data_IF_668311941692
#
_entry.id   IF_668311941692
#
_cell.length_a   1.000
_cell.length_b   1.000
_cell.length_c   1.000
_cell.angle_alpha   90.00
_cell.angle_beta   90.00
_cell.angle_gamma   90.00
#
_symmetry.space_group_name_H-M   'P 1'
#
loop_
_entity.id
_entity.type
_entity.pdbx_description
1 polymer ?
#
# COMPACT_ATOMS: atom_id res chain seq x y z
N UNK A 1 -55.17 28.33 49.83
CA UNK A 1 -54.81 29.14 48.59
C UNK A 1 -53.70 28.11 48.36
N UNK A 2 -52.44 28.12 49.47
CA UNK A 2 -50.93 27.31 49.47
C UNK A 2 -51.29 26.43 48.80
N UNK A 3 -52.31 25.44 48.78
CA UNK A 3 -51.87 23.74 48.11
C UNK A 3 -51.99 23.79 46.61
N UNK A 4 -52.74 24.80 45.80
CA UNK A 4 -52.89 24.43 44.18
C UNK A 4 -51.83 25.43 43.94
N UNK A 5 -51.10 26.26 44.64
CA UNK A 5 -49.68 26.55 43.84
C UNK A 5 -48.41 25.67 43.66
N UNK A 6 -48.54 24.10 44.87
CA UNK A 6 -48.15 23.77 45.24
C UNK A 6 -47.99 22.12 43.71
N UNK A 7 -49.25 21.99 43.48
CA UNK A 7 -49.28 21.23 42.23
C UNK A 7 -49.73 21.40 40.71
N UNK A 8 -49.22 23.28 40.99
CA UNK A 8 -49.25 23.75 39.51
C UNK A 8 -47.60 23.54 39.36
N UNK A 9 -46.54 23.82 40.45
CA UNK A 9 -45.50 24.05 39.97
C UNK A 9 -44.59 22.76 40.02
N UNK A 10 -45.26 21.30 40.54
CA UNK A 10 -44.85 19.85 40.14
C UNK A 10 -45.72 19.74 39.17
N UNK A 11 -46.50 19.92 38.46
CA UNK A 11 -46.68 19.54 36.91
C UNK A 11 -46.34 19.99 35.87
N UNK A 12 -45.75 21.21 35.54
CA UNK A 12 -44.62 21.90 34.88
C UNK A 12 -42.88 21.94 34.88
N UNK A 13 -42.58 21.28 36.16
CA UNK A 13 -41.42 20.22 36.32
C UNK A 13 -41.30 18.63 35.90
N UNK A 14 -42.30 18.30 36.14
CA UNK A 14 -42.92 16.90 35.19
C UNK A 14 -42.47 17.12 33.72
N UNK A 15 -43.18 17.68 32.98
CA UNK A 15 -43.20 18.17 31.73
C UNK A 15 -42.06 18.47 30.92
N UNK A 16 -41.25 19.34 31.79
CA UNK A 16 -39.92 20.25 31.45
C UNK A 16 -38.81 18.84 31.10
N UNK A 17 -38.69 17.91 32.52
CA UNK A 17 -38.16 16.78 32.45
C UNK A 17 -38.37 16.11 31.62
N UNK A 18 -39.72 15.61 31.10
CA UNK A 18 -40.04 14.61 30.29
C UNK A 18 -39.71 15.58 28.27
N UNK A 19 -39.70 16.48 27.98
CA UNK A 19 -39.11 17.07 26.66
C UNK A 19 -37.97 16.91 27.10
N UNK A 20 -37.50 17.67 28.33
CA UNK A 20 -35.77 17.17 27.78
C UNK A 20 -34.81 15.87 27.52
N UNK A 21 -35.57 14.72 28.11
CA UNK A 21 -35.39 13.69 28.24
C UNK A 21 -35.77 12.84 27.02
N UNK A 22 -37.36 13.31 25.99
CA UNK A 22 -37.40 13.02 24.34
C UNK A 22 -36.63 13.51 24.03
N UNK A 23 -35.75 14.86 23.98
CA UNK A 23 -34.75 15.76 23.37
C UNK A 23 -33.51 14.85 23.22
N UNK A 24 -32.98 14.12 24.28
CA UNK A 24 -31.79 13.64 24.69
C UNK A 24 -31.76 12.57 23.94
N UNK A 25 -32.87 11.36 24.10
CA UNK A 25 -33.54 10.12 23.86
C UNK A 25 -33.35 10.87 21.65
N UNK A 26 -34.28 12.12 21.54
CA UNK A 26 -33.69 12.00 19.77
C UNK A 26 -32.55 12.13 19.15
N UNK A 27 -31.86 13.06 20.45
CA UNK A 27 -30.32 13.50 19.39
C UNK A 27 -29.23 11.92 19.65
N UNK A 28 -30.03 11.43 20.32
CA UNK A 28 -28.93 9.86 20.06
C UNK A 28 -29.35 9.29 19.85
N UNK A 29 -30.50 9.04 19.39
CA UNK A 29 -31.14 8.34 18.15
C UNK A 29 -30.29 8.91 16.65
N UNK A 30 -30.67 9.99 16.60
CA UNK A 30 -30.39 10.62 15.47
C UNK A 30 -28.32 10.44 15.14
N UNK A 31 -27.47 10.70 15.89
CA UNK A 31 -26.66 10.55 16.38
C UNK A 31 -25.74 9.23 16.11
N UNK A 32 -26.75 8.07 16.64
CA UNK A 32 -26.80 7.16 16.54
C UNK A 32 -26.81 6.38 14.99
N UNK A 33 -28.04 7.22 13.81
CA UNK A 33 -28.39 6.50 12.59
C UNK A 33 -26.90 7.56 11.83
N UNK A 34 -27.01 8.37 12.11
CA UNK A 34 -25.21 9.06 11.07
C UNK A 34 -24.41 8.37 11.61
N UNK A 35 -24.06 8.12 13.04
CA UNK A 35 -22.91 7.23 12.77
C UNK A 35 -23.18 5.49 12.35
N UNK A 36 -23.98 5.19 11.77
CA UNK A 36 -24.27 4.17 10.74
C UNK A 36 -23.91 4.00 8.96
N UNK A 37 -24.18 4.94 8.73
CA UNK A 37 -24.51 5.72 7.29
C UNK A 37 -22.59 6.12 6.86
N UNK A 38 -22.22 4.89 5.94
CA UNK A 38 -21.22 5.58 5.60
C UNK A 38 -21.60 6.70 4.23
N UNK A 39 -20.61 7.96 4.77
CA UNK A 39 -20.98 8.90 3.55
C UNK A 39 -20.52 8.54 2.50
N UNK A 40 -21.50 8.23 1.12
CA UNK A 40 -20.86 8.37 -0.20
C UNK A 40 -19.96 9.49 -0.70
N UNK A 41 -19.72 10.83 0.01
CA UNK A 41 -18.34 11.32 -0.32
C UNK A 41 -17.21 10.27 -0.01
N UNK A 42 -17.02 9.77 1.72
CA UNK A 42 -15.72 8.99 2.02
C UNK A 42 -15.94 7.48 1.24
N UNK A 43 -16.76 7.37 0.58
CA UNK A 43 -16.78 5.89 -0.65
C UNK A 43 -15.90 6.80 -1.63
N UNK A 44 -16.37 7.84 -1.96
CA UNK A 44 -15.32 8.16 -3.60
C UNK A 44 -14.24 8.88 -3.40
N UNK A 45 -13.92 9.27 -1.42
CA UNK A 45 -12.59 9.49 -1.29
C UNK A 45 -11.59 8.01 -1.42
N UNK A 46 -12.37 7.19 -1.13
CA UNK A 46 -11.74 6.03 -1.04
C UNK A 46 -11.17 5.59 -1.89
N UNK A 47 -12.34 5.44 -3.52
CA UNK A 47 -11.97 5.23 -3.91
C UNK A 47 -11.37 5.58 -5.50
N UNK A 48 -11.46 7.06 -5.32
CA UNK A 48 -10.24 7.85 -6.34
C UNK A 48 -8.71 7.40 -5.47
N UNK A 49 -8.59 7.44 -4.01
CA UNK A 49 -7.49 7.10 -3.83
C UNK A 49 -6.86 5.31 -4.01
N UNK A 50 -7.42 4.77 -3.94
CA UNK A 50 -7.78 3.46 -4.36
C UNK A 50 -7.10 2.73 -5.46
N UNK A 51 -8.17 3.93 -6.38
CA UNK A 51 -7.85 3.79 -8.23
C UNK A 51 -6.10 4.10 -8.45
N UNK A 52 -5.69 5.07 -7.76
CA UNK A 52 -4.43 5.51 -7.80
C UNK A 52 -3.47 4.49 -7.14
N UNK A 53 -3.64 3.95 -6.09
CA UNK A 53 -3.23 2.91 -5.76
C UNK A 53 -3.03 1.31 -6.26
N UNK A 54 -4.46 1.28 -6.68
CA UNK A 54 -4.39 0.05 -7.62
C UNK A 54 -3.32 -0.14 -8.81
N UNK A 55 -3.74 1.26 -10.02
CA UNK A 55 -3.07 1.65 -11.06
C UNK A 55 -1.46 1.22 -10.80
N UNK A 56 -1.19 1.73 -9.46
CA UNK A 56 0.71 1.97 -9.04
C UNK A 56 0.66 0.63 -8.51
N UNK A 57 0.31 -0.54 -8.19
CA UNK A 57 0.46 -1.61 -7.68
C UNK A 57 0.36 -2.46 -9.11
N UNK A 58 -0.55 -2.33 -9.85
CA UNK A 58 -0.82 -3.02 -11.10
C UNK A 58 0.45 -2.62 -12.40
N UNK A 59 0.84 -1.16 -12.34
CA UNK A 59 2.01 -1.12 -13.33
C UNK A 59 3.18 -1.77 -12.96
N UNK A 60 3.61 -2.04 -11.49
CA UNK A 60 4.60 -2.63 -10.83
C UNK A 60 5.00 -4.38 -11.67
N UNK A 61 3.93 -4.95 -11.34
CA UNK A 61 3.51 -6.12 -11.59
C UNK A 61 3.33 -6.55 -13.05
N UNK A 62 2.78 -5.70 -13.64
CA UNK A 62 2.33 -5.82 -15.39
C UNK A 62 3.85 -6.07 -16.24
N UNK A 63 4.55 -4.40 -15.76
CA UNK A 63 5.91 -4.34 -16.09
C UNK A 63 7.22 -5.48 -16.32
N UNK A 64 6.92 -6.39 -15.41
CA UNK A 64 7.63 -7.82 -15.42
C UNK A 64 7.42 -8.48 -16.41
N UNK A 65 6.35 -8.52 -16.80
CA UNK A 65 5.55 -9.61 -18.17
C UNK A 65 6.46 -8.61 -19.34
N UNK A 66 6.63 -7.74 -19.19
CA UNK A 66 6.99 -6.62 -20.54
C UNK A 66 8.83 -6.85 -20.84
N UNK A 67 9.35 -7.23 -19.44
CA UNK A 67 11.14 -7.33 -20.02
C UNK A 67 11.78 -8.15 -21.24
N UNK A 68 11.17 -8.80 -21.29
CA UNK A 68 11.97 -9.44 -22.99
C UNK A 68 11.91 -8.64 -24.07
N UNK A 69 10.63 -8.07 -24.50
CA UNK A 69 9.86 -6.56 -24.96
C UNK A 69 10.79 -5.14 -24.75
N UNK A 70 10.97 -4.97 -23.86
CA UNK A 70 11.61 -4.09 -23.34
C UNK A 70 13.31 -3.90 -23.93
N UNK A 71 13.89 -5.39 -23.26
CA UNK A 71 15.48 -5.69 -23.51
C UNK A 71 15.43 -5.65 -25.06
N UNK A 72 14.62 -6.22 -25.54
CA UNK A 72 14.72 -5.96 -27.47
C UNK A 72 14.97 -5.24 -27.79
N UNK A 73 13.73 -4.25 -27.39
CA UNK A 73 13.87 -2.23 -27.33
C UNK A 73 14.68 -1.32 -27.36
N UNK A 74 14.86 -1.53 -26.11
CA UNK A 74 16.13 -0.86 -25.60
C UNK A 74 17.52 -1.42 -25.56
N UNK A 75 17.92 -2.61 -26.35
CA UNK A 75 19.21 -3.24 -26.34
C UNK A 75 19.97 -3.06 -24.86
N UNK A 76 19.25 -3.43 -23.65
CA UNK A 76 19.51 -3.44 -22.46
C UNK A 76 19.29 -5.08 -22.20
N UNK A 77 20.28 -5.65 -20.97
CA UNK A 77 20.45 -6.85 -20.25
C UNK A 77 18.81 -6.75 -19.06
N UNK A 78 19.36 -8.22 -18.48
CA UNK A 78 18.66 -8.64 -17.80
C UNK A 78 18.52 -7.66 -16.26
N UNK A 79 19.36 -7.58 -15.61
CA UNK A 79 20.06 -6.87 -14.64
C UNK A 79 19.55 -5.49 -14.57
N UNK A 80 19.82 -5.17 -16.35
CA UNK A 80 19.59 -3.21 -16.22
C UNK A 80 17.79 -3.23 -16.60
N UNK A 81 17.24 -4.12 -16.97
CA UNK A 81 15.86 -3.68 -17.28
C UNK A 81 15.27 -4.20 -15.61
N UNK A 82 15.45 -5.11 -15.22
CA UNK A 82 15.04 -4.99 -13.37
C UNK A 82 15.18 -4.04 -12.72
N UNK A 83 15.82 -2.93 -12.90
CA UNK A 83 15.73 -1.46 -12.58
C UNK A 83 14.83 -0.77 -12.78
N UNK A 84 14.21 -1.18 -13.67
CA UNK A 84 12.47 -0.71 -13.97
C UNK A 84 11.00 -0.77 -12.50
N UNK A 85 11.34 -2.36 -11.95
CA UNK A 85 10.64 -2.32 -11.07
C UNK A 85 11.62 -2.15 -9.80
N UNK A 86 12.75 -2.71 -9.67
CA UNK A 86 13.41 -2.17 -8.54
C UNK A 86 13.39 -0.53 -7.97
N UNK A 87 13.73 0.22 -9.00
CA UNK A 87 13.98 1.78 -8.88
C UNK A 87 12.94 2.17 -8.07
N UNK A 88 11.56 1.53 -8.98
CA UNK A 88 9.97 1.92 -8.71
C UNK A 88 9.84 1.39 -7.32
N UNK A 89 10.14 0.43 -6.91
CA UNK A 89 9.83 -0.22 -5.39
C UNK A 89 10.73 0.53 -4.44
N UNK A 90 11.72 0.95 -4.88
CA UNK A 90 12.73 1.49 -3.75
C UNK A 90 12.40 3.11 -3.48
N UNK A 91 11.54 3.96 -4.71
CA UNK A 91 10.98 4.46 -4.76
C UNK A 91 10.03 4.84 -3.58
N UNK A 92 9.00 3.91 -4.13
CA UNK A 92 7.69 3.86 -2.71
C UNK A 92 8.03 3.21 -1.80
N UNK A 93 9.19 2.67 -1.46
CA UNK A 93 9.84 2.72 0.15
C UNK A 93 10.41 3.86 0.71
N UNK A 94 10.56 4.50 0.41
CA UNK A 94 11.63 5.89 0.67
C UNK A 94 10.04 6.77 0.73
N UNK A 95 9.40 6.96 -0.32
CA UNK A 95 8.26 7.97 -0.06
C UNK A 95 7.26 7.86 0.76
N UNK A 96 7.00 6.38 0.85
CA UNK A 96 5.78 5.91 2.48
C UNK A 96 6.22 6.50 3.53
N UNK A 97 7.33 6.35 4.05
CA UNK A 97 7.41 6.75 5.28
C UNK A 97 7.39 8.73 5.53
N UNK A 98 7.89 9.09 4.48
CA UNK A 98 7.60 10.58 4.11
C UNK A 98 6.25 10.92 4.19
N UNK A 99 5.46 10.53 3.58
CA UNK A 99 3.80 10.61 3.53
C UNK A 99 3.01 11.33 5.05
N UNK A 100 3.82 10.28 5.54
CA UNK A 100 3.42 10.51 7.37
C UNK A 100 3.82 11.95 7.51
N UNK A 101 5.00 12.42 7.11
CA UNK A 101 5.58 13.96 7.51
C UNK A 101 4.91 14.56 6.91
N UNK A 102 4.01 14.72 5.54
CA UNK A 102 2.97 15.29 4.20
C UNK A 102 1.64 15.47 5.21
N UNK A 103 1.37 14.65 5.53
CA UNK A 103 -0.07 14.63 5.94
C UNK A 103 -0.38 15.58 7.49
N UNK A 104 0.89 15.18 8.16
CA UNK A 104 1.09 16.47 9.60
C UNK A 104 1.18 17.90 8.45
N UNK A 105 2.32 18.35 7.78
CA UNK A 105 2.09 19.67 7.45
C UNK A 105 1.26 20.14 6.02
N UNK A 106 0.92 19.34 5.45
CA UNK A 106 0.26 19.54 3.76
C UNK A 106 -1.11 19.22 4.30
N UNK A 107 -2.44 19.74 3.59
CA UNK A 107 -3.70 19.74 3.56
C UNK A 107 -4.11 18.25 2.50
N UNK A 108 -4.95 17.34 3.29
CA UNK A 108 -5.08 15.72 2.23
C UNK A 108 -5.38 16.19 0.73
N UNK A 109 -5.85 17.45 0.47
CA UNK A 109 -6.05 17.58 -0.72
C UNK A 109 -4.60 17.84 -1.43
N UNK A 110 -3.91 18.33 -1.37
CA UNK A 110 -2.77 18.75 -1.46
C UNK A 110 -1.69 17.32 -2.06
N UNK A 111 -1.77 16.81 -0.83
CA UNK A 111 -0.87 15.26 -1.06
C UNK A 111 -1.70 14.50 -1.89
N UNK A 112 -3.31 14.55 -2.28
CA UNK A 112 -3.54 14.03 -3.17
C UNK A 112 -3.27 14.21 -4.65
N UNK A 113 -3.14 15.50 -4.53
CA UNK A 113 -3.22 16.20 -6.22
C UNK A 113 -1.67 16.04 -6.23
N UNK A 114 -0.30 16.12 -5.49
CA UNK A 114 0.66 15.96 -6.12
C UNK A 114 1.30 14.33 -6.20
N UNK A 115 0.13 13.86 -5.50
CA UNK A 115 0.33 11.82 -5.62
C UNK A 115 -0.60 11.41 -6.98
N UNK A 116 -1.60 11.94 -7.43
CA UNK A 116 -2.16 11.83 -8.88
C UNK A 116 -1.01 12.50 -9.69
N UNK A 117 -0.68 14.02 -9.82
CA UNK A 117 0.07 14.43 -10.89
C UNK A 117 0.95 13.45 -10.85
N UNK A 118 1.96 12.92 -10.02
CA UNK A 118 3.36 12.52 -10.14
C UNK A 118 2.48 10.76 -11.16
N UNK A 119 1.64 10.01 -10.68
CA UNK A 119 0.88 9.24 -11.14
C UNK A 119 1.40 9.39 -12.50
N UNK A 120 0.06 10.62 -12.99
CA UNK A 120 -0.21 10.95 -14.46
C UNK A 120 0.72 11.65 -15.18
N UNK A 121 1.95 12.36 -14.79
CA UNK A 121 3.05 12.27 -15.45
C UNK A 121 4.17 11.45 -15.29
N UNK A 122 4.35 10.14 -15.01
CA UNK A 122 4.77 8.98 -14.84
C UNK A 122 4.31 8.27 -16.19
N UNK A 123 2.88 7.91 -16.08
CA UNK A 123 2.25 7.35 -16.89
C UNK A 123 2.65 7.75 -18.90
N UNK A 124 2.19 9.27 -18.48
CA UNK A 124 2.31 10.18 -20.21
C UNK A 124 3.75 9.73 -20.37
N UNK A 125 4.84 9.90 -19.17
CA UNK A 125 6.37 9.95 -19.99
C UNK A 125 6.75 8.50 -20.00
N UNK A 126 5.54 7.31 -19.72
CA UNK A 126 6.10 5.97 -19.87
C UNK A 126 5.33 5.84 -21.37
N UNK A 127 4.30 6.43 -22.01
CA UNK A 127 3.64 5.77 -22.79
C UNK A 127 4.62 6.82 -24.13
N UNK A 128 4.95 8.56 -23.86
CA UNK A 128 5.55 8.98 -24.54
C UNK A 128 7.02 8.47 -24.71
N UNK A 129 7.91 6.93 -23.83
CA UNK A 129 9.20 7.03 -23.98
C UNK A 129 9.61 6.90 -25.49
N UNK A 130 11.29 7.38 -25.25
CA UNK A 130 12.25 6.92 -26.46
C UNK A 130 13.48 5.78 -25.97
N UNK A 131 13.75 6.30 -24.95
CA UNK A 131 14.81 5.57 -24.27
C UNK A 131 14.37 5.15 -22.99
N UNK A 132 15.42 4.07 -22.68
CA UNK A 132 15.61 3.70 -21.40
C UNK A 132 15.87 4.75 -19.90
N UNK A 133 16.48 5.60 -20.48
CA UNK A 133 16.58 6.36 -19.06
C UNK A 133 14.87 6.87 -19.00
N UNK A 134 14.09 7.47 -19.98
CA UNK A 134 13.20 8.25 -19.76
C UNK A 134 12.39 7.01 -19.21
N UNK A 135 12.05 5.95 -19.79
CA UNK A 135 11.45 4.95 -18.50
C UNK A 135 11.68 5.06 -17.33
N UNK A 136 12.61 4.64 -16.73
CA UNK A 136 13.32 4.44 -15.86
C UNK A 136 12.90 5.87 -14.58
N UNK A 137 13.33 7.13 -15.32
CA UNK A 137 12.64 8.12 -14.57
C UNK A 137 10.54 8.58 -14.42
N UNK A 138 10.17 7.82 -15.74
CA UNK A 138 8.84 7.89 -15.33
C UNK A 138 8.44 6.51 -14.56
N UNK A 139 9.46 5.37 -14.33
CA UNK A 139 8.96 4.91 -13.26
C UNK A 139 9.45 5.24 -11.65
N UNK A 140 10.42 5.91 -11.31
CA UNK A 140 10.51 6.89 -9.82
C UNK A 140 8.86 7.82 -10.00
N UNK A 141 8.34 8.11 -11.00
CA UNK A 141 7.72 9.27 -10.82
C UNK A 141 6.28 8.55 -10.39
N UNK A 142 5.94 7.52 -10.88
CA UNK A 142 4.93 6.26 -10.47
C UNK A 142 5.15 6.04 -9.19
N UNK A 143 6.49 5.10 -8.92
CA UNK A 143 6.66 4.82 -7.63
C UNK A 143 6.52 5.92 -6.47
N UNK A 144 7.21 7.09 -6.62
CA UNK A 144 6.62 8.40 -5.90
C UNK A 144 5.10 8.43 -5.97
N UNK A 145 4.74 8.54 -6.54
CA UNK A 145 3.07 8.83 -6.53
C UNK A 145 2.20 7.56 -5.94
N UNK A 146 2.37 6.33 -5.56
CA UNK A 146 2.26 5.23 -5.28
C UNK A 146 2.23 5.04 -3.80
N UNK A 147 3.26 5.44 -3.68
CA UNK A 147 4.23 5.80 -2.21
C UNK A 147 3.51 7.08 -1.43
N UNK A 148 3.11 8.03 -1.85
CA UNK A 148 1.79 8.67 -1.18
C UNK A 148 0.46 7.49 -1.68
N UNK A 149 0.00 7.56 -2.41
CA UNK A 149 -1.06 6.78 -2.48
C UNK A 149 -2.14 5.86 -1.55
N UNK A 150 -1.42 5.02 -1.32
CA UNK A 150 -1.34 4.01 -0.31
C UNK A 150 -1.49 4.48 1.15
N UNK A 151 -0.52 5.04 1.80
CA UNK A 151 -1.05 5.75 3.11
C UNK A 151 -2.19 6.73 2.85
N UNK A 152 -2.40 7.42 2.39
CA UNK A 152 -3.26 8.45 1.77
C UNK A 152 -4.52 7.28 2.12
N UNK A 153 -4.85 6.72 1.56
CA UNK A 153 -5.74 5.81 1.31
C UNK A 153 -6.53 5.44 2.67
N UNK A 154 -5.12 4.67 3.72
CA UNK A 154 -5.34 4.04 4.64
C UNK A 154 -5.67 5.29 5.59
N UNK A 155 -5.11 6.48 5.59
CA UNK A 155 -5.31 7.36 6.73
C UNK A 155 -6.76 7.94 6.40
N UNK A 156 -7.41 8.45 5.36
CA UNK A 156 -8.61 8.40 5.12
C UNK A 156 -9.76 7.75 5.21
N UNK A 157 -9.42 6.22 5.73
CA UNK A 157 -9.94 5.70 6.11
C UNK A 157 -9.98 5.45 7.45
N UNK A 158 -9.00 5.27 8.27
CA UNK A 158 -8.73 5.76 9.64
C UNK A 158 -9.49 6.83 10.28
N UNK A 159 -9.58 7.99 9.46
CA UNK A 159 -9.93 9.17 10.03
C UNK A 159 -11.70 9.27 10.03
N UNK A 160 -11.88 9.45 8.90
CA UNK A 160 -13.23 9.60 8.42
C UNK A 160 -14.38 8.62 8.33
N UNK A 161 -13.65 7.37 9.14
CA UNK A 161 -14.79 6.06 8.78
C UNK A 161 -15.12 6.29 10.51
N UNK A 162 -16.36 5.89 10.70
CA UNK A 162 -16.84 5.08 11.83
C UNK A 162 -16.12 4.20 12.46
N UNK A 163 -16.26 3.90 13.83
CA UNK A 163 -15.00 3.42 14.33
C UNK A 163 -16.10 1.90 14.43
N UNK A 164 -17.42 1.65 13.99
CA UNK A 164 -17.97 0.35 13.43
C UNK A 164 -17.66 0.24 12.51
N UNK A 165 -17.45 0.67 11.71
CA UNK A 165 -17.13 0.50 9.84
C UNK A 165 -15.27 0.11 9.16
N UNK A 166 -14.63 0.52 10.28
CA UNK A 166 -12.91 0.53 10.36
C UNK A 166 -12.21 -0.61 10.04
N UNK A 167 -13.33 -1.69 10.26
CA UNK A 167 -12.83 -2.78 9.56
C UNK A 167 -12.89 -3.34 8.46
N UNK A 168 -14.27 -2.65 7.86
CA UNK A 168 -14.91 -3.46 6.85
C UNK A 168 -13.98 -2.58 5.84
N UNK A 169 -14.23 -1.68 6.26
CA UNK A 169 -13.13 -0.32 4.82
C UNK A 169 -11.82 -0.60 4.58
N UNK A 170 -10.69 -1.14 5.68
CA UNK A 170 -9.70 -1.38 5.62
C UNK A 170 -9.38 -2.58 4.85
N UNK A 171 -10.77 -3.36 5.00
CA UNK A 171 -11.09 -4.93 3.86
C UNK A 171 -10.89 -4.15 2.81
N UNK A 172 -11.53 -4.08 2.38
CA UNK A 172 -11.56 -2.75 0.64
C UNK A 172 -10.72 -2.30 0.45
N UNK A 173 -10.04 -1.76 1.41
CA UNK A 173 -8.61 -1.21 0.85
C UNK A 173 -7.38 -2.20 0.70
N UNK A 174 -7.99 -3.39 1.49
CA UNK A 174 -6.89 -4.21 1.22
C UNK A 174 -7.08 -4.94 0.30
N UNK A 175 -8.07 -5.13 -0.43
CA UNK A 175 -8.92 -5.62 -1.52
C UNK A 175 -8.24 -5.42 -3.07
N UNK A 176 -8.08 -3.73 -2.93
CA UNK A 176 -7.38 -3.10 -3.59
C UNK A 176 -5.98 -3.58 -3.82
N UNK A 177 -5.12 -3.76 -3.09
CA UNK A 177 -3.52 -4.02 -2.60
C UNK A 177 -3.46 -5.70 -2.89
N UNK A 178 -4.58 -6.15 -2.63
CA UNK A 178 -4.55 -7.88 -3.42
C UNK A 178 -4.77 -8.45 -4.74
N UNK A 179 -5.59 -7.64 -5.10
CA UNK A 179 -6.86 -7.92 -6.77
C UNK A 179 -5.19 -7.48 -7.65
N UNK A 180 -4.83 -6.20 -7.26
CA UNK A 180 -4.07 -5.52 -8.05
C UNK A 180 -2.59 -6.45 -8.81
N UNK A 181 -1.71 -7.00 -8.02
CA UNK A 181 -0.79 -7.99 -8.19
C UNK A 181 -1.03 -9.35 -9.11
N UNK A 182 -2.34 -9.78 -8.62
CA UNK A 182 -2.45 -10.70 -9.41
C UNK A 182 -2.99 -10.16 -11.19
N UNK A 183 -3.75 -9.15 -11.25
CA UNK A 183 -4.51 -8.89 -12.50
C UNK A 183 -3.08 -8.14 -13.04
N UNK A 184 -1.88 -7.71 -13.14
CA UNK A 184 -1.14 -7.30 -13.35
C UNK A 184 -0.21 -8.27 -14.58
N UNK A 185 -0.03 -9.61 -14.15
CA UNK A 185 0.63 -10.55 -15.63
C UNK A 185 -0.69 -10.36 -16.46
N UNK A 186 -1.60 -10.89 -16.01
CA UNK A 186 -2.88 -11.23 -16.87
C UNK A 186 -3.06 -9.84 -18.13
N UNK A 187 -3.06 -8.83 -17.10
CA UNK A 187 -3.26 -7.12 -18.34
C UNK A 187 -2.52 -7.01 -18.89
N UNK A 188 -0.98 -7.22 -18.47
CA UNK A 188 0.32 -7.18 -19.28
C UNK A 188 0.68 -7.63 -20.50
N UNK A 189 -0.08 -9.20 -20.27
CA UNK A 189 0.34 -10.52 -21.25
C UNK A 189 -0.99 -10.20 -22.56
N UNK A 190 -1.87 -9.79 -21.70
CA UNK A 190 -3.36 -9.46 -22.76
C UNK A 190 -2.99 -8.23 -23.82
N UNK A 191 -2.37 -7.07 -23.12
CA UNK A 191 -2.23 -6.12 -23.83
C UNK A 191 -1.29 -6.02 -24.72
N UNK A 192 -0.02 -6.89 -24.14
CA UNK A 192 0.87 -7.14 -25.08
C UNK A 192 0.99 -7.83 -26.18
N UNK A 193 0.03 -8.59 -26.30
CA UNK A 193 -0.53 -9.80 -27.22
C UNK A 193 -1.44 -8.80 -28.50
N UNK A 194 -1.64 -8.12 -28.39
CA UNK A 194 -2.88 -7.53 -29.30
C UNK A 194 -1.92 -5.59 -29.75
N UNK A 195 -1.13 -5.14 -28.74
CA UNK A 195 -0.91 -3.91 -28.48
C UNK A 195 0.54 -3.48 -28.36
N UNK A 196 1.19 -2.32 -28.66
CA UNK A 196 2.22 -2.08 -28.04
C UNK A 196 2.58 -1.59 -26.80
N UNK A 197 3.57 -2.16 -25.91
CA UNK A 197 3.24 -2.33 -24.47
C UNK A 197 2.97 -0.95 -24.20
N UNK A 198 3.44 0.48 -24.38
CA UNK A 198 2.91 1.70 -24.35
C UNK A 198 1.21 2.23 -24.55
N UNK A 199 0.95 1.12 -24.98
CA UNK A 199 -0.57 1.53 -24.87
C UNK A 199 -1.15 0.92 -22.98
N UNK A 200 -0.52 0.20 -22.49
CA UNK A 200 -0.90 -0.16 -21.42
C UNK A 200 -1.13 1.45 -20.47
N UNK A 201 0.14 2.31 -20.60
CA UNK A 201 0.05 3.10 -19.81
C UNK A 201 -1.16 4.55 -20.29
N UNK A 202 -1.18 4.23 -21.75
CA UNK A 202 -2.31 5.31 -22.39
C UNK A 202 -3.36 4.94 -21.64
N UNK A 203 -3.99 3.51 -21.56
CA UNK A 203 -5.48 3.32 -21.10
C UNK A 203 -5.77 3.11 -19.86
N UNK A 204 -4.35 3.35 -19.09
CA UNK A 204 -4.42 3.64 -17.54
C UNK A 204 -5.09 5.37 -16.91
N UNK A 205 -4.25 5.93 -18.43
CA UNK A 205 -4.69 7.58 -17.94
C UNK A 205 -6.47 7.83 -17.48
N UNK A 206 -7.05 7.50 -18.24
CA UNK A 206 -8.49 7.70 -17.67
C UNK A 206 -9.21 7.19 -16.34
N UNK A 207 -8.85 6.18 -15.75
CA UNK A 207 -8.78 5.76 -14.46
C UNK A 207 -8.27 7.02 -13.83
N UNK A 208 -7.12 7.51 -14.33
CA UNK A 208 -6.43 8.35 -13.27
C UNK A 208 -6.98 9.42 -13.62
N UNK A 209 -7.61 10.35 -14.43
CA UNK A 209 -8.50 11.76 -14.51
C UNK A 209 -9.55 11.09 -13.97
N UNK A 210 -10.30 9.72 -13.80
CA UNK A 210 -11.60 9.60 -13.13
C UNK A 210 -11.54 9.90 -11.80
N UNK A 211 -9.90 9.53 -11.14
CA UNK A 211 -9.73 9.21 -9.74
C UNK A 211 -9.29 10.99 -9.76
N UNK A 212 -8.48 12.02 -10.60
CA UNK A 212 -8.60 13.10 -10.26
C UNK A 212 -9.85 13.81 -9.72
N UNK A 213 -10.41 14.27 -10.61
CA UNK A 213 -12.12 14.53 -10.59
C UNK A 213 -13.13 14.24 -9.41
N UNK A 214 -12.69 13.05 -9.12
CA UNK A 214 -13.44 12.25 -7.61
C UNK A 214 -12.67 12.82 -6.24
N UNK A 215 -11.70 12.60 -6.81
CA UNK A 215 -10.88 13.15 -5.28
C UNK A 215 -10.78 14.44 -5.15
N UNK A 216 -10.72 15.30 -6.26
CA UNK A 216 -10.94 16.77 -5.63
C UNK A 216 -12.07 17.45 -4.79
N UNK A 217 -13.46 16.94 -5.85
CA UNK A 217 -14.86 16.76 -4.98
C UNK A 217 -14.81 16.13 -3.49
N UNK A 218 -14.16 15.01 -3.30
CA UNK A 218 -14.94 14.28 -2.21
C UNK A 218 -13.40 14.26 -0.62
N UNK A 219 -12.06 14.63 -1.10
CA UNK A 219 -11.40 14.76 -0.35
C UNK A 219 -11.33 16.11 0.54
N UNK A 220 -12.01 15.84 1.74
CA UNK A 220 -11.75 17.02 3.04
C UNK A 220 -10.90 16.73 3.61
N UNK A 221 -10.66 18.29 4.42
CA UNK A 221 -9.38 17.98 5.39
C UNK A 221 -10.46 17.77 6.82
N UNK A 222 -10.40 16.74 7.47
CA UNK A 222 -10.53 16.42 8.77
C UNK A 222 -9.44 17.13 10.34
N UNK A 223 -8.37 16.46 9.82
CA UNK A 223 -7.57 17.06 11.00
C UNK A 223 -6.85 18.05 10.71
N UNK A 224 -6.49 19.02 11.76
CA UNK A 224 -6.11 20.19 11.42
C UNK A 224 -4.17 19.98 10.98
N UNK A 225 -4.02 20.48 10.19
CA UNK A 225 -2.10 20.67 9.83
C UNK A 225 -1.38 21.17 11.39
N UNK A 226 -0.51 20.17 11.42
CA UNK A 226 0.29 20.43 12.51
C UNK A 226 1.62 21.61 11.86
N UNK A 227 2.45 22.14 13.06
CA UNK A 227 3.91 22.69 12.00
C UNK A 227 4.66 21.15 12.54
N UNK A 228 5.00 20.90 11.48
CA UNK A 228 5.70 19.45 11.83
C UNK A 228 7.29 19.82 10.90
N UNK A 229 8.66 19.73 11.77
CA UNK A 229 9.68 19.64 10.77
C UNK A 229 10.64 18.68 10.63
N UNK A 230 10.82 18.75 9.33
CA UNK A 230 11.85 17.49 8.72
C UNK A 230 13.06 17.66 9.06
N UNK A 231 13.62 16.61 9.39
CA UNK A 231 15.62 16.90 9.59
C UNK A 231 15.75 15.98 8.23
N UNK A 232 16.27 16.77 7.40
CA UNK A 232 17.19 16.25 6.64
C UNK A 232 17.83 15.33 6.55
N UNK A 233 18.55 15.04 7.85
CA UNK A 233 19.38 13.98 8.34
C UNK A 233 18.50 12.28 8.14
N UNK A 234 17.17 12.62 9.01
CA UNK A 234 16.37 11.54 8.68
C UNK A 234 15.92 10.95 6.87
N UNK A 235 15.82 12.16 6.51
CA UNK A 235 15.55 10.96 4.94
C UNK A 235 16.57 10.83 4.46
N UNK A 236 17.37 11.13 4.27
CA UNK A 236 19.04 11.12 3.96
C UNK A 236 19.52 9.79 4.33
N UNK A 237 19.54 9.69 6.02
CA UNK A 237 19.82 8.17 6.58
C UNK A 237 18.67 7.16 5.78
N UNK A 238 17.69 7.42 5.95
CA UNK A 238 16.62 6.53 5.55
C UNK A 238 16.99 6.25 3.86
N UNK A 239 17.25 7.03 3.27
CA UNK A 239 17.59 7.02 1.32
C UNK A 239 18.52 6.43 1.42
N UNK A 240 19.66 6.65 1.87
CA UNK A 240 21.34 5.84 1.90
C UNK A 240 20.89 4.23 2.49
N UNK A 241 20.20 4.11 3.67
CA UNK A 241 19.68 2.55 4.41
C UNK A 241 19.20 1.50 3.36
N UNK A 242 18.01 2.17 2.43
CA UNK A 242 17.42 1.62 1.48
C UNK A 242 17.82 0.77 0.41
N UNK A 243 18.90 2.26 -0.05
CA UNK A 243 19.62 2.02 -1.03
C UNK A 243 20.69 1.43 -1.05
N UNK A 244 21.27 1.54 -0.23
CA UNK A 244 22.59 0.66 0.09
C UNK A 244 22.06 -0.65 0.09
N UNK A 245 20.84 -1.31 1.11
CA UNK A 245 20.33 -2.38 1.43
C UNK A 245 20.18 -3.16 0.17
N UNK A 246 19.38 -2.28 -0.99
CA UNK A 246 18.87 -2.90 -2.25
C UNK A 246 20.24 -3.21 -3.09
N UNK A 247 20.71 -2.37 -3.03
CA UNK A 247 22.17 -2.89 -3.97
C UNK A 247 22.86 -3.92 -3.09
N UNK A 248 22.99 -3.91 -1.86
CA UNK A 248 23.87 -5.05 -1.33
C UNK A 248 22.79 -6.70 -1.54
N UNK A 249 21.46 -6.60 -1.36
CA UNK A 249 20.90 -7.55 -1.97
C UNK A 249 20.95 -8.17 -3.62
N UNK A 250 21.00 -6.83 -4.16
CA UNK A 250 21.28 -7.43 -5.76
C UNK A 250 22.87 -7.99 -6.08
N UNK A 251 23.78 -7.21 -5.41
CA UNK A 251 25.41 -7.26 -5.28
C UNK A 251 25.56 -8.85 -4.46
N UNK A 252 24.82 -9.26 -3.45
CA UNK A 252 24.55 -10.18 -2.76
C UNK A 252 24.17 -11.79 -4.23
N UNK A 253 22.91 -11.61 -4.28
CA UNK A 253 22.45 -12.47 -5.83
C UNK A 253 23.74 -13.16 -6.64
N UNK A 254 24.15 -11.51 -7.22
CA UNK A 254 25.25 -11.72 -8.41
C UNK A 254 26.51 -12.40 -7.71
N UNK A 255 26.70 -12.41 -6.45
CA UNK A 255 27.79 -13.00 -6.24
C UNK A 255 27.46 -14.55 -5.80
N UNK A 256 26.10 -14.80 -5.62
CA UNK A 256 25.80 -16.63 -5.57
C UNK A 256 25.92 -17.21 -7.08
N UNK A 257 25.55 -16.38 -7.93
CA UNK A 257 25.37 -16.49 -9.16
C UNK A 257 26.59 -17.04 -9.71
N UNK A 258 28.18 -16.25 -9.71
CA UNK A 258 29.27 -15.92 -9.61
C UNK A 258 30.14 -17.12 -9.11
N UNK A 259 30.01 -17.28 -7.78
CA UNK A 259 29.81 -18.65 -7.52
C UNK A 259 29.43 -20.05 -7.83
N UNK A 260 28.42 -19.97 -8.46
CA UNK A 260 27.72 -21.23 -9.44
C UNK A 260 28.51 -21.41 -10.19
N UNK A 261 29.00 -20.65 -11.08
CA UNK A 261 29.58 -20.30 -12.32
C UNK A 261 31.74 -20.43 -12.44
N UNK A 262 31.71 -20.65 -10.94
CA UNK A 262 33.20 -20.62 -11.07
C UNK A 262 34.27 -19.14 -10.98
N UNK A 263 32.97 -18.42 -11.33
CA UNK A 263 33.84 -17.02 -12.12
C UNK A 263 34.57 -16.32 -10.42
N UNK A 264 36.04 -15.82 -11.05
CA UNK A 264 36.79 -15.19 -9.87
C UNK A 264 36.58 -13.80 -9.58
N UNK A 265 34.87 -13.46 -10.23
CA UNK A 265 34.53 -12.16 -9.82
C UNK A 265 33.67 -11.90 -8.28
N UNK A 266 33.12 -13.36 -7.85
CA UNK A 266 32.54 -14.06 -6.94
C UNK A 266 32.90 -13.36 -5.68
N UNK A 267 34.35 -13.19 -5.27
CA UNK A 267 34.69 -12.59 -3.71
C UNK A 267 34.83 -11.27 -4.00
N UNK A 268 34.87 -10.37 -5.54
CA UNK A 268 34.76 -8.78 -5.43
C UNK A 268 33.27 -8.75 -5.21
N UNK A 269 32.30 -9.41 -5.90
CA UNK A 269 30.71 -9.17 -5.54
C UNK A 269 30.42 -9.45 -4.25
N UNK A 270 31.08 -10.65 -3.47
CA UNK A 270 30.36 -10.39 -1.93
C UNK A 270 31.05 -9.29 -1.03
N UNK A 271 32.44 -8.94 -1.30
CA UNK A 271 33.36 -8.10 -0.08
C UNK A 271 31.80 -6.77 -0.47
N UNK A 272 31.64 -6.64 -2.10
CA UNK A 272 30.76 -4.98 -2.26
C UNK A 272 29.35 -5.48 -1.24
N UNK A 273 28.73 -6.31 -1.59
CA UNK A 273 27.31 -6.89 -1.03
C UNK A 273 27.48 -6.42 0.58
N UNK A 274 28.84 -7.43 1.66
CA UNK A 274 29.04 -7.25 2.69
C UNK A 274 29.04 -5.25 2.67
N UNK A 275 30.09 -4.87 2.66
CA UNK A 275 30.18 -3.76 2.89
C UNK A 275 28.83 -2.75 2.32
N UNK A 276 28.01 -3.08 1.21
CA UNK A 276 26.77 -2.06 1.36
C UNK A 276 25.96 -2.31 2.59
N UNK A 277 25.85 -3.52 2.78
CA UNK A 277 24.72 -3.77 4.18
C UNK A 277 25.52 -3.58 5.29
N UNK A 278 26.55 -3.45 5.73
CA UNK A 278 27.18 -2.52 6.72
C UNK A 278 26.87 -1.10 6.39
N UNK A 279 26.86 -0.72 5.19
CA UNK A 279 26.63 1.18 5.28
C UNK A 279 24.97 1.02 5.62
N UNK A 280 24.26 0.16 4.87
CA UNK A 280 23.25 -0.10 5.06
C UNK A 280 22.39 0.13 6.74
N UNK A 281 22.99 -1.04 7.88
CA UNK A 281 23.15 -0.88 8.90
C UNK A 281 23.20 -0.10 9.67
N UNK A 282 24.47 0.62 9.40
CA UNK A 282 24.49 1.52 9.86
C UNK A 282 24.27 3.03 9.78
N UNK A 283 23.29 3.16 8.42
CA UNK A 283 22.43 4.38 8.03
C UNK A 283 21.35 4.39 8.67
N UNK A 284 20.67 2.57 8.68
CA UNK A 284 19.80 2.39 9.50
C UNK A 284 19.84 2.85 11.12
N UNK A 285 20.54 2.28 11.77
CA UNK A 285 21.36 2.60 13.30
C UNK A 285 21.25 4.13 13.14
N UNK A 286 21.43 5.08 12.38
CA UNK A 286 21.61 6.03 12.89
C UNK A 286 20.35 6.97 12.58
N UNK A 287 19.71 6.58 11.84
CA UNK A 287 18.21 6.95 11.34
C UNK A 287 17.30 6.48 12.66
N UNK A 288 17.41 5.12 13.65
CA UNK A 288 16.65 4.94 14.78
C UNK A 288 17.08 5.66 15.71
N UNK A 289 18.46 6.05 16.05
CA UNK A 289 19.27 6.82 16.87
C UNK A 289 18.99 8.53 16.74
N UNK A 290 18.64 8.99 15.62
CA UNK A 290 18.02 10.48 15.41
C UNK A 290 16.62 10.52 15.26
N UNK A 291 16.08 9.64 14.73
CA UNK A 291 14.18 9.29 15.08
C UNK A 291 14.09 9.11 16.54
N UNK A 292 14.48 8.84 17.22
CA UNK A 292 14.53 8.52 18.91
C UNK A 292 14.43 10.03 19.71
N UNK A 293 15.59 11.05 19.27
CA UNK A 293 15.52 11.84 19.96
C UNK A 293 14.65 13.09 19.41
N UNK A 294 14.13 12.86 17.81
CA UNK A 294 13.16 14.02 17.61
C UNK A 294 11.93 14.47 17.78
N UNK A 295 11.92 15.76 17.70
CA UNK A 295 10.34 16.25 18.33
C UNK A 295 8.96 15.53 17.10
N UNK A 296 10.01 15.37 15.89
CA UNK A 296 8.80 15.07 15.52
C UNK A 296 9.16 13.87 14.40
N UNK A 297 9.37 12.43 14.63
CA UNK A 297 10.00 11.07 14.09
C UNK A 297 9.29 11.25 12.98
N UNK A 298 9.67 10.47 11.50
CA UNK A 298 9.48 9.99 10.27
C UNK A 298 8.46 9.23 10.88
N UNK A 299 9.11 8.24 11.41
CA UNK A 299 8.40 7.19 12.17
C UNK A 299 8.94 6.66 13.64
N UNK A 300 7.71 6.56 14.42
CA UNK A 300 7.62 5.92 16.17
C UNK A 300 8.25 4.79 16.76
N UNK A 301 9.47 4.91 16.12
CA UNK A 301 10.41 3.23 16.60
C UNK A 301 9.63 3.40 17.84
N UNK A 302 9.00 3.81 19.01
CA UNK A 302 8.26 3.51 20.21
C UNK A 302 7.35 2.14 20.21
N UNK A 303 7.11 2.02 18.85
CA UNK A 303 5.68 1.05 18.48
C UNK A 303 6.81 -0.53 18.61
N UNK A 304 7.60 -0.47 18.57
CA UNK A 304 8.73 -1.86 18.72
C UNK A 304 9.41 -1.84 19.84
N UNK A 305 8.84 -1.48 21.11
CA UNK A 305 9.15 -2.28 22.49
C UNK A 305 8.06 -2.84 23.15
N UNK A 306 6.70 -2.32 22.11
CA UNK A 306 6.08 -3.75 22.23
C UNK A 306 5.95 -5.15 21.94
N UNK A 307 5.91 -5.93 22.33
CA UNK A 307 6.26 -7.80 22.70
C UNK A 307 5.28 -7.89 21.20
N UNK A 308 4.14 -7.97 21.76
CA UNK A 308 3.16 -8.50 20.98
C UNK A 308 3.44 -7.57 19.24
N UNK A 309 3.62 -6.14 19.17
CA UNK A 309 3.62 -5.91 17.83
C UNK A 309 4.93 -5.79 17.05
N UNK A 310 5.84 -6.73 18.12
CA UNK A 310 7.12 -7.17 17.34
C UNK A 310 6.46 -8.52 16.85
N UNK A 311 6.12 -9.17 17.36
CA UNK A 311 5.58 -10.58 16.56
C UNK A 311 4.53 -10.75 15.42
N UNK A 312 3.91 -9.41 15.99
CA UNK A 312 3.18 -9.51 14.74
C UNK A 312 3.17 -8.86 13.31
N UNK A 313 4.22 -8.05 13.54
CA UNK A 313 5.13 -7.47 12.31
C UNK A 313 5.75 -8.66 11.72
N UNK A 314 6.15 -9.25 12.73
CA UNK A 314 7.09 -10.61 12.16
C UNK A 314 6.73 -11.78 11.44
N UNK A 315 5.18 -11.93 11.72
CA UNK A 315 4.32 -12.72 11.38
C UNK A 315 4.07 -12.14 10.23
N UNK A 316 3.93 -10.75 10.16
CA UNK A 316 3.19 -10.01 8.74
C UNK A 316 4.37 -9.80 7.48
N UNK A 317 5.90 -9.45 8.01
CA UNK A 317 7.19 -9.76 7.15
C UNK A 317 7.54 -11.25 6.29
N UNK A 318 6.75 -12.36 7.29
CA UNK A 318 6.94 -13.60 6.93
C UNK A 318 6.10 -13.75 5.78
N UNK A 319 4.83 -13.66 5.99
CA UNK A 319 3.28 -14.16 5.33
C UNK A 319 3.96 -13.22 4.03
N UNK A 320 4.71 -11.62 3.73
CA UNK A 320 4.83 -10.95 2.88
C UNK A 320 5.87 -11.97 1.72
N UNK A 321 7.00 -12.07 2.57
CA UNK A 321 7.85 -13.02 1.78
C UNK A 321 7.56 -14.05 0.98
N UNK A 322 6.52 -15.31 1.71
CA UNK A 322 6.07 -16.38 0.73
C UNK A 322 5.11 -15.67 -0.27
N UNK A 323 4.05 -14.40 0.34
CA UNK A 323 3.19 -14.25 -0.95
C UNK A 323 4.05 -14.14 -1.50
N UNK A 324 5.25 -12.78 -1.52
CA UNK A 324 6.21 -12.44 -3.06
C UNK A 324 6.71 -13.42 -3.42
N UNK A 325 7.30 -14.22 -2.54
CA UNK A 325 7.79 -15.54 -3.57
C UNK A 325 7.17 -16.56 -4.32
N UNK A 326 6.02 -16.84 -3.58
CA UNK A 326 4.72 -17.77 -4.15
C UNK A 326 4.37 -17.03 -5.96
N UNK A 327 4.04 -15.48 -5.99
CA UNK A 327 3.45 -14.48 -7.25
C UNK A 327 5.17 -14.47 -7.61
N UNK A 328 6.34 -14.80 -7.27
CA UNK A 328 7.16 -15.08 -8.37
C UNK A 328 7.57 -16.86 -9.23
N UNK A 329 7.59 -17.52 -7.74
CA UNK A 329 8.31 -18.90 -8.22
C UNK A 329 6.62 -19.21 -9.52
N UNK A 330 5.48 -19.58 -9.19
CA UNK A 330 4.54 -20.13 -9.78
C UNK A 330 4.92 -19.53 -11.37
N UNK A 331 4.77 -18.62 -11.71
CA UNK A 331 4.90 -18.00 -13.12
C UNK A 331 6.00 -18.32 -13.88
N UNK A 332 7.71 -18.49 -13.25
CA UNK A 332 8.07 -18.67 -13.63
C UNK A 332 8.51 -20.04 -13.93
N UNK A 333 8.07 -21.15 -13.05
CA UNK A 333 8.03 -22.75 -13.02
C UNK A 333 6.99 -23.29 -13.98
N UNK A 334 5.98 -22.30 -14.03
CA UNK A 334 4.53 -22.69 -15.68
C UNK A 334 5.70 -22.16 -16.62
N UNK A 335 6.20 -21.31 -16.86
CA UNK A 335 6.46 -20.86 -18.11
C UNK A 335 7.50 -21.72 -18.36
N UNK A 336 9.34 -21.81 -17.60
CA UNK A 336 10.33 -22.30 -17.67
C UNK A 336 10.24 -24.59 -17.72
N UNK A 337 9.41 -24.45 -16.97
CA UNK A 337 9.33 -26.20 -15.98
C UNK A 337 8.14 -26.75 -17.29
N UNK A 338 7.11 -26.03 -17.83
CA UNK A 338 5.81 -26.61 -17.94
C UNK A 338 5.48 -25.85 -19.63
N UNK A 339 6.54 -24.94 -20.34
CA UNK A 339 6.00 -24.37 -21.13
C UNK A 339 5.38 -23.51 -21.75
N UNK A 340 4.72 -23.26 -20.48
CA UNK A 340 2.93 -22.46 -20.17
C UNK A 340 3.26 -21.22 -20.83
N UNK A 341 2.49 -20.18 -21.52
CA UNK A 341 2.51 -19.23 -22.29
C UNK A 341 2.77 -18.50 -21.07
N UNK A 342 3.24 -17.09 -21.19
CA UNK A 342 3.41 -15.92 -20.32
C UNK A 342 1.86 -15.41 -19.61
N UNK A 343 0.58 -15.75 -20.79
CA UNK A 343 -1.05 -15.55 -20.38
C UNK A 343 -1.19 -16.53 -19.62
N UNK A 344 -0.80 -17.66 -19.65
CA UNK A 344 -1.28 -18.93 -19.04
C UNK A 344 -0.94 -18.97 -17.88
N UNK A 345 -0.05 -18.56 -17.57
CA UNK A 345 1.54 -18.74 -16.24
C UNK A 345 0.63 -17.37 -15.10
N UNK A 346 -0.09 -16.47 -15.74
CA UNK A 346 -0.33 -15.33 -15.19
C UNK A 346 -1.88 -15.67 -14.83
N UNK A 347 -2.87 -16.29 -15.43
CA UNK A 347 -4.24 -16.92 -14.86
C UNK A 347 -4.09 -17.55 -13.86
N UNK A 348 -2.71 -18.49 -13.54
CA UNK A 348 -2.52 -19.59 -12.41
C UNK A 348 -2.73 -19.02 -11.01
N UNK A 349 -2.10 -17.56 -10.93
CA UNK A 349 -2.66 -16.74 -9.97
C UNK A 349 -4.01 -16.08 -9.46
N UNK A 350 -4.89 -16.30 -10.48
CA UNK A 350 -6.05 -15.41 -10.79
C UNK A 350 -6.92 -15.86 -9.64
N UNK A 351 -7.06 -17.24 -9.67
CA UNK A 351 -7.88 -17.68 -8.66
C UNK A 351 -7.93 -17.97 -7.31
N UNK A 352 -6.50 -17.86 -6.52
CA UNK A 352 -6.26 -17.39 -5.37
C UNK A 352 -5.84 -16.02 -4.94
N UNK A 353 -5.77 -15.50 -6.14
CA UNK A 353 -5.26 -13.91 -5.85
C UNK A 353 -7.38 -12.94 -5.82
N UNK A 354 -8.30 -13.72 -6.70
CA UNK A 354 -9.51 -13.45 -6.33
C UNK A 354 -10.44 -13.65 -5.03
N UNK A 355 -9.90 -15.18 -4.55
CA UNK A 355 -10.52 -15.61 -3.46
C UNK A 355 -10.11 -14.40 -2.45
N UNK A 356 -8.70 -13.90 -2.30
CA UNK A 356 -7.77 -13.29 -1.52
C UNK A 356 -8.72 -12.22 -1.15
N UNK A 357 -8.76 -11.35 -2.24
CA UNK A 357 -9.29 -10.35 -2.45
C UNK A 357 -11.22 -10.30 -1.90
N UNK A 358 -11.80 -11.10 -2.71
CA UNK A 358 -13.11 -11.28 -2.03
C UNK A 358 -13.27 -11.14 -0.49
N UNK A 359 -11.93 -12.39 -0.05
CA UNK A 359 -12.34 -12.61 1.56
C UNK A 359 -11.95 -11.27 2.38
N UNK A 360 -10.73 -10.15 1.70
CA UNK A 360 -10.81 -9.43 2.45
C UNK A 360 -12.24 -8.41 3.29
N UNK A 361 -13.01 -7.84 2.45
CA UNK A 361 -14.11 -7.29 3.49
C UNK A 361 -14.43 -8.22 4.42
N UNK A 362 -14.80 -9.54 3.96
CA UNK A 362 -15.76 -10.66 5.15
C UNK A 362 -14.45 -10.49 6.28
N UNK A 363 -13.28 -10.19 5.89
CA UNK A 363 -11.90 -10.59 7.28
C UNK A 363 -12.31 -9.48 8.34
N UNK A 364 -12.35 -8.27 7.22
CA UNK A 364 -12.36 -6.97 7.65
C UNK A 364 -13.77 -6.95 8.81
N UNK A 365 -14.64 -7.28 8.26
CA UNK A 365 -16.56 -7.60 9.01
C UNK A 365 -16.00 -7.95 10.38
N UNK A 366 -15.18 -9.46 10.14
CA UNK A 366 -15.32 -10.89 11.22
C UNK A 366 -14.16 -9.88 12.00
N UNK A 367 -12.95 -9.25 11.75
CA UNK A 367 -12.36 -8.56 12.64
C UNK A 367 -13.21 -7.51 13.60
N UNK A 368 -14.13 -6.73 13.01
CA UNK A 368 -15.21 -5.84 13.70
C UNK A 368 -15.76 -6.21 15.07
N UNK A 369 -16.19 -7.31 14.01
CA UNK A 369 -17.39 -8.35 15.09
C UNK A 369 -16.55 -9.06 16.32
N UNK A 370 -15.59 -9.38 16.15
CA UNK A 370 -15.16 -10.73 16.94
C UNK A 370 -13.43 -10.31 17.33
N UNK A 371 -13.36 -9.04 17.00
CA UNK A 371 -11.63 -8.56 17.47
C UNK A 371 -10.83 -9.64 16.75
N UNK A 372 -9.64 -9.42 16.87
CA UNK A 372 -8.46 -9.86 15.64
C UNK A 372 -7.75 -11.29 15.92
N UNK A 373 -7.97 -11.69 17.04
CA UNK A 373 -7.37 -13.04 17.71
C UNK A 373 -8.47 -14.48 16.76
N UNK A 374 -9.81 -13.90 17.25
CA UNK A 374 -10.32 -15.60 16.61
C UNK A 374 -10.29 -15.75 14.98
N UNK A 375 -10.62 -14.17 14.30
CA UNK A 375 -10.56 -14.37 12.75
C UNK A 375 -9.16 -15.24 12.43
N UNK A 376 -8.05 -14.47 12.93
CA UNK A 376 -6.48 -15.57 12.62
C UNK A 376 -6.47 -16.68 12.93
N UNK A 377 -6.85 -17.03 14.19
CA UNK A 377 -6.78 -18.33 14.62
C UNK A 377 -7.55 -19.56 13.89
N UNK A 378 -8.66 -18.92 13.20
CA UNK A 378 -9.79 -20.04 12.12
C UNK A 378 -9.10 -20.04 11.07
N UNK A 379 -8.25 -18.87 10.29
CA UNK A 379 -7.61 -18.83 9.29
C UNK A 379 -6.31 -19.59 9.51
N UNK A 380 -5.26 -19.47 10.59
CA UNK A 380 -4.28 -20.45 10.82
C UNK A 380 -4.67 -22.00 10.86
N UNK A 381 -5.69 -22.17 11.36
CA UNK A 381 -6.25 -23.92 11.36
C UNK A 381 -6.44 -23.91 10.18
N UNK A 382 -7.34 -23.42 9.39
CA UNK A 382 -7.63 -23.67 8.04
C UNK A 382 -6.70 -24.02 7.20
N UNK A 383 -5.48 -23.06 7.10
CA UNK A 383 -4.09 -23.61 6.80
C UNK A 383 -3.59 -24.59 6.52
N UNK A 384 -3.69 -25.19 8.72
CA UNK A 384 -2.75 -26.68 8.47
C UNK A 384 -3.42 -27.52 7.97
N UNK A 385 -4.61 -27.48 7.84
CA UNK A 385 -6.00 -28.91 7.72
C UNK A 385 -5.78 -28.93 6.38
N UNK A 386 -5.49 -27.61 5.50
CA UNK A 386 -5.63 -27.59 3.89
C UNK A 386 -4.13 -28.43 3.92
N UNK A 387 -2.93 -28.39 4.09
CA UNK A 387 -1.74 -28.32 4.26
C UNK A 387 -1.63 -30.59 4.80
N UNK A 388 -1.71 -30.26 5.69
CA UNK A 388 -2.71 -31.65 5.93
C UNK A 388 -3.09 -32.88 5.06
N UNK A 389 -4.42 -32.65 4.90
CA UNK A 389 -5.26 -33.52 4.07
C UNK A 389 -4.64 -33.33 2.15
N UNK A 390 -3.19 -32.67 2.23
CA UNK A 390 -2.75 -33.16 1.10
C UNK A 390 -1.26 -34.19 1.04
N UNK A 391 -1.13 -34.65 1.96
CA UNK A 391 -0.35 -35.52 2.78
C UNK A 391 -1.35 -36.97 2.11
#
# INVERSE_FOLDING_TARGET
>A
MVAQQSRAKKGKVGNGRKSMSQSIARNNNTATQDDENISINLILAILSTGIMAFIGILTETLTNVLFPGLMAEFHVDTSTVQWLTTGYLLTVALVTPLSSYFKRKLKLRTIFLTAIVLCITGCLMAACTLNFPMLMTARILQGAGTGIALPLMFNIILEQSSKSKIGMLMGVGGMVVAVAPALGPTVGGLVGTFMPWRWIFVILLPFLFVSLVCGLKTIHQVTPTEEAHINPLHVLCLAVGFVCFVFALDRGGSAVTAVSNGDTSATTQCVIAVVLLLIAMAALLVFAWVSHRAFSPLVRLTVLRSVKFRWHLLAYVLLQFVTIGYGYMIPNASQLGFGASVLAAGVVLLPGALLGAASAPVSGSLLDKFGPVRPMFTAMLADLRAFASKR
#
